data_IF_045551053580
#
_entry.id   IF_045551053580
#
_cell.length_a   1.000
_cell.length_b   1.000
_cell.length_c   1.000
_cell.angle_alpha   90.00
_cell.angle_beta   90.00
_cell.angle_gamma   90.00
#
_symmetry.space_group_name_H-M   'P 1'
#
loop_
_entity.id
_entity.type
_entity.pdbx_description
1 polymer ?
#
# COMPACT_ATOMS: atom_id res chain seq x y z
N UNK A 1 -5.18 13.02 -3.67
CA UNK A 1 -5.21 11.65 -2.44
C UNK A 1 -4.73 11.38 -1.55
N UNK A 2 -3.17 11.48 -1.51
CA UNK A 2 -2.61 10.48 -0.05
C UNK A 2 -2.35 11.58 0.65
N UNK A 3 -1.58 12.52 0.00
CA UNK A 3 -1.60 14.05 0.73
C UNK A 3 -2.78 14.72 1.15
N UNK A 4 -3.59 14.40 0.70
CA UNK A 4 -4.69 15.07 1.86
C UNK A 4 -5.77 14.33 2.23
N UNK A 5 -5.32 12.66 1.89
CA UNK A 5 -5.39 12.00 3.13
C UNK A 5 -4.59 11.81 4.12
N UNK A 6 -3.52 12.54 3.97
CA UNK A 6 -3.04 13.24 5.91
C UNK A 6 -1.45 12.62 5.55
N UNK A 7 -1.22 11.53 4.40
CA UNK A 7 -0.06 10.93 4.40
C UNK A 7 1.35 12.28 4.11
N UNK A 8 2.17 12.08 4.78
CA UNK A 8 3.42 12.95 4.30
C UNK A 8 4.79 12.42 5.22
N UNK A 9 5.73 11.79 4.64
CA UNK A 9 6.24 11.76 3.11
C UNK A 9 5.37 10.77 2.79
N UNK A 10 5.33 10.69 1.28
CA UNK A 10 5.02 10.15 0.23
C UNK A 10 6.18 9.23 -0.75
N UNK A 11 5.97 8.01 -0.32
CA UNK A 11 6.98 7.25 -1.67
C UNK A 11 6.54 7.00 -2.95
N UNK A 12 7.12 6.27 -3.63
CA UNK A 12 6.92 5.91 -4.56
C UNK A 12 7.86 4.56 -5.25
N UNK A 13 7.68 3.54 -4.74
CA UNK A 13 8.95 2.41 -5.66
C UNK A 13 8.33 2.19 -6.64
N UNK A 14 9.32 2.54 -7.90
CA UNK A 14 8.97 1.96 -9.21
C UNK A 14 10.35 0.66 -9.73
N UNK A 15 10.22 0.17 -10.54
CA UNK A 15 10.71 -0.80 -10.51
C UNK A 15 11.26 -1.25 -12.43
N UNK A 16 10.09 -1.98 -12.94
CA UNK A 16 10.46 -2.43 -14.24
C UNK A 16 10.72 -0.93 -15.28
N UNK A 17 9.66 0.15 -14.90
CA UNK A 17 10.05 1.88 -15.65
C UNK A 17 10.80 2.80 -14.69
N UNK A 18 11.33 3.48 -15.07
CA UNK A 18 12.05 4.50 -14.38
C UNK A 18 11.33 5.75 -14.58
N UNK A 19 11.20 6.55 -13.68
CA UNK A 19 10.53 8.24 -14.11
C UNK A 19 10.36 8.93 -12.67
N UNK A 20 9.46 10.19 -12.96
CA UNK A 20 9.42 10.89 -11.46
C UNK A 20 7.57 10.77 -11.18
N UNK A 21 7.17 10.89 -10.29
CA UNK A 21 5.91 11.22 -9.62
C UNK A 21 5.93 12.65 -9.02
N UNK A 22 5.16 13.32 -9.45
CA UNK A 22 5.10 14.48 -8.81
C UNK A 22 4.40 14.50 -7.11
N UNK A 23 4.85 15.48 -6.56
CA UNK A 23 4.48 15.53 -4.74
C UNK A 23 4.89 13.92 -4.27
N UNK A 24 5.83 13.15 -4.79
CA UNK A 24 6.29 11.81 -4.25
C UNK A 24 8.26 11.29 -3.97
N UNK A 25 8.61 11.17 -3.38
CA UNK A 25 9.86 10.50 -3.46
C UNK A 25 9.60 9.34 -4.03
N UNK A 26 10.85 9.79 -5.23
CA UNK A 26 10.45 8.10 -6.48
C UNK A 26 12.07 7.48 -5.88
N UNK A 27 11.85 5.97 -5.83
CA UNK A 27 12.91 4.81 -5.28
C UNK A 27 12.89 3.97 -6.46
N UNK A 28 13.84 3.80 -6.85
CA UNK A 28 13.87 2.75 -8.24
C UNK A 28 13.95 1.37 -7.42
N UNK A 29 13.73 0.17 -7.55
CA UNK A 29 13.79 -1.17 -7.11
C UNK A 29 14.74 -2.09 -8.38
N UNK A 30 15.38 -2.13 -8.80
CA UNK A 30 16.57 -3.02 -9.15
C UNK A 30 16.07 -4.02 -9.43
N UNK A 31 15.86 -4.86 -8.23
CA UNK A 31 15.02 -6.44 -7.98
C UNK A 31 13.62 -6.07 -7.98
N UNK A 32 13.18 -5.71 -9.14
CA UNK A 32 11.67 -5.77 -9.36
C UNK A 32 11.62 -7.18 -9.32
N UNK A 33 12.11 -8.02 -10.44
CA UNK A 33 11.52 -8.82 -10.66
C UNK A 33 11.58 -10.12 -9.71
N UNK A 34 12.09 -9.77 -8.64
CA UNK A 34 11.92 -10.98 -7.36
C UNK A 34 10.32 -10.18 -6.50
N UNK A 35 9.46 -9.37 -7.22
CA UNK A 35 8.06 -9.79 -6.73
C UNK A 35 8.07 -8.18 -5.89
N UNK A 36 6.55 -8.39 -5.87
CA UNK A 36 6.20 -6.91 -4.99
C UNK A 36 6.94 -6.98 -3.51
N UNK A 37 6.98 -8.10 -2.71
CA UNK A 37 7.86 -8.29 -1.43
C UNK A 37 9.10 -7.56 -1.51
N UNK A 38 9.95 -7.33 -2.82
CA UNK A 38 11.03 -6.39 -2.98
C UNK A 38 10.70 -5.23 -2.47
N UNK A 39 10.14 -4.65 -3.57
CA UNK A 39 9.69 -3.27 -3.34
C UNK A 39 9.10 -2.74 -2.49
N UNK A 40 8.35 -3.56 -1.28
CA UNK A 40 7.88 -3.13 -0.11
C UNK A 40 8.76 -3.29 0.69
N UNK A 41 10.02 -4.04 0.70
CA UNK A 41 11.07 -4.28 1.68
C UNK A 41 11.72 -3.13 1.41
N UNK A 42 12.13 -2.25 0.29
CA UNK A 42 12.72 -1.07 -0.10
C UNK A 42 12.29 -0.01 0.58
N UNK A 43 10.64 0.09 0.56
CA UNK A 43 10.05 1.20 1.40
C UNK A 43 10.28 1.48 2.61
N UNK A 44 10.21 -0.20 2.99
CA UNK A 44 10.05 0.07 4.42
C UNK A 44 11.34 0.08 4.91
N UNK A 45 12.74 -0.26 4.27
CA UNK A 45 14.16 0.08 4.90
C UNK A 45 14.39 1.49 4.98
N UNK A 46 13.61 2.38 3.85
CA UNK A 46 13.61 3.86 3.58
C UNK A 46 12.71 4.86 4.58
N UNK A 47 12.10 3.89 4.94
CA UNK A 47 10.67 4.99 5.63
C UNK A 47 11.34 4.94 7.10
N UNK A 48 11.88 3.41 7.28
CA UNK A 48 12.35 3.27 8.56
C UNK A 48 13.76 4.17 8.96
N UNK A 49 14.54 4.27 7.66
CA UNK A 49 15.92 4.67 7.92
C UNK A 49 15.78 6.51 7.98
N UNK A 50 14.81 7.33 7.22
CA UNK A 50 14.74 8.46 6.71
C UNK A 50 13.80 9.60 7.66
N UNK A 51 12.82 8.85 8.07
CA UNK A 51 11.45 9.37 8.39
C UNK A 51 11.23 9.05 10.18
N UNK A 52 10.36 9.76 11.55
CA UNK A 52 10.38 8.98 12.39
C UNK A 52 8.66 8.94 12.52
N UNK A 53 8.14 8.47 11.20
CA UNK A 53 6.92 8.23 10.87
C UNK A 53 5.91 6.91 12.13
N UNK A 54 5.23 6.87 12.71
CA UNK A 54 4.63 6.48 13.47
C UNK A 54 3.93 5.14 12.65
N UNK A 55 3.78 5.05 11.49
CA UNK A 55 3.09 3.97 10.42
C UNK A 55 3.42 4.58 8.97
N UNK A 56 3.39 3.36 8.43
CA UNK A 56 3.34 3.39 6.93
C UNK A 56 1.73 2.94 6.73
N UNK A 57 1.18 3.79 5.28
CA UNK A 57 0.01 3.34 4.92
C UNK A 57 0.68 2.95 3.32
N UNK A 58 0.38 1.72 2.88
CA UNK A 58 0.85 0.70 1.77
C UNK A 58 -0.19 0.91 1.05
N UNK A 59 -0.34 1.77 -0.32
CA UNK A 59 -1.50 1.31 -1.42
C UNK A 59 -0.37 0.98 -3.08
N UNK A 60 -1.54 0.32 -3.43
CA UNK A 60 -1.32 0.45 -5.01
C UNK A 60 -1.63 1.79 -5.87
N UNK A 61 -0.58 2.11 -6.90
CA UNK A 61 -0.89 3.03 -7.71
C UNK A 61 -2.18 3.22 -8.34
N UNK A 62 -2.41 2.42 -8.93
CA UNK A 62 -3.83 1.81 -9.74
C UNK A 62 -5.10 1.53 -8.55
N UNK A 63 -5.24 1.95 -7.63
CA UNK A 63 -6.51 2.01 -7.31
C UNK A 63 -7.82 2.99 -7.59
N UNK A 64 -8.43 3.24 -8.50
CA UNK A 64 -9.66 4.33 -9.63
C UNK A 64 -10.45 4.50 -8.31
N UNK A 65 -10.72 3.53 -7.80
CA UNK A 65 -11.89 3.95 -6.30
C UNK A 65 -11.88 4.28 -4.83
N UNK A 66 -10.03 4.71 -4.78
CA UNK A 66 -9.09 5.13 -3.43
C UNK A 66 -9.88 6.49 -3.31
N UNK A 67 -9.93 6.69 -2.48
CA UNK A 67 -10.70 8.65 -2.06
C UNK A 67 -9.85 9.13 -1.21
N UNK A 68 -9.87 10.10 -0.58
CA UNK A 68 -8.62 10.77 0.71
C UNK A 68 -9.43 10.68 1.72
N UNK A 69 -10.66 10.27 1.56
CA UNK A 69 -11.65 9.95 2.99
C UNK A 69 -11.01 8.62 3.11
N UNK A 70 -11.18 7.65 2.19
CA UNK A 70 -10.69 6.35 2.57
C UNK A 70 -9.13 6.13 2.95
N UNK A 71 -8.49 6.93 2.67
CA UNK A 71 -6.85 7.18 3.40
C UNK A 71 -7.20 7.50 4.47
N UNK A 72 -7.67 8.47 5.12
CA UNK A 72 -8.33 9.18 6.20
C UNK A 72 -8.54 8.01 6.97
N UNK A 73 -9.43 7.10 6.53
CA UNK A 73 -10.42 6.14 7.49
C UNK A 73 -9.32 4.98 8.20
N UNK A 74 -8.44 4.67 7.07
CA UNK A 74 -7.56 3.42 7.52
C UNK A 74 -6.42 4.13 8.15
N UNK A 75 -5.93 5.44 7.72
CA UNK A 75 -5.16 6.27 8.57
C UNK A 75 -5.44 6.03 10.26
N UNK A 76 -6.73 6.17 10.50
CA UNK A 76 -6.95 6.93 11.52
C UNK A 76 -7.56 5.70 12.58
N UNK A 77 -7.12 4.56 12.02
CA UNK A 77 -7.15 3.36 13.27
C UNK A 77 -6.21 2.91 14.30
N UNK A 78 -6.69 3.19 15.66
CA UNK A 78 -6.64 3.29 16.63
C UNK A 78 -5.26 2.50 17.17
N UNK A 79 -5.07 1.57 16.42
CA UNK A 79 -4.23 0.75 17.23
C UNK A 79 -3.82 -0.54 16.20
N UNK A 80 -2.65 -1.02 15.87
CA UNK A 80 -2.40 -2.38 15.39
C UNK A 80 -2.38 -2.04 14.13
N UNK A 81 -2.34 -3.69 12.91
CA UNK A 81 -2.35 -3.30 11.32
C UNK A 81 -3.46 -3.10 11.02
N UNK A 82 -3.93 -1.60 10.66
CA UNK A 82 -5.59 -1.80 9.91
C UNK A 82 -5.58 -2.11 8.35
N UNK A 83 -6.29 -3.12 7.86
CA UNK A 83 -6.37 -3.34 6.16
C UNK A 83 -8.23 -2.73 5.98
N UNK A 84 -8.19 -1.88 4.79
CA UNK A 84 -9.28 -1.57 3.89
C UNK A 84 -9.87 -2.75 3.71
N UNK A 85 -11.38 -2.55 4.11
CA UNK A 85 -12.43 -3.39 3.40
C UNK A 85 -13.02 -2.96 2.67
N UNK A 86 -13.78 -3.73 1.53
CA UNK A 86 -14.64 -3.33 0.43
C UNK A 86 -15.71 -4.53 0.57
N UNK A 87 -16.94 -4.02 1.46
CA UNK A 87 -17.62 -5.82 1.08
C UNK A 87 -17.56 -6.44 2.12
N UNK A 88 -16.14 -6.59 3.02
CA UNK A 88 -15.71 -7.41 3.96
C UNK A 88 -14.56 -8.22 3.17
N UNK A 89 -14.21 -7.71 1.80
CA UNK A 89 -13.48 -8.31 1.00
C UNK A 89 -11.82 -7.66 1.50
N UNK A 90 -10.97 -8.39 1.85
CA UNK A 90 -9.30 -7.76 1.98
C UNK A 90 -8.89 -6.63 0.91
N UNK A 91 -8.65 -5.28 1.05
CA UNK A 91 -7.76 -5.26 -0.02
C UNK A 91 -6.96 -3.82 0.68
N UNK A 92 -6.50 -2.67 -0.18
CA UNK A 92 -5.71 -1.46 0.29
C UNK A 92 -6.76 -0.33 0.17
N UNK A 93 -5.87 0.64 1.33
CA UNK A 93 -4.82 0.64 1.92
C UNK A 93 -4.46 -0.16 3.17
N UNK A 94 -3.43 -0.77 3.43
CA UNK A 94 -2.56 -1.10 4.64
C UNK A 94 -2.29 -0.10 5.41
N UNK A 95 -2.09 -0.46 6.78
CA UNK A 95 -1.35 0.37 8.08
C UNK A 95 -0.86 -0.58 8.58
N UNK A 96 0.55 -0.38 8.71
CA UNK A 96 1.77 -0.73 9.14
C UNK A 96 2.58 0.16 10.71
N UNK A 97 2.39 -0.17 11.33
CA UNK A 97 2.51 0.49 12.63
C UNK A 97 4.23 0.71 12.67
N UNK A 98 4.87 1.72 13.03
CA UNK A 98 6.28 1.57 12.99
C UNK A 98 7.27 0.45 13.55
N UNK A 99 6.43 -0.54 14.77
CA UNK A 99 6.81 -1.42 15.83
C UNK A 99 7.05 -2.70 15.10
N UNK A 100 6.00 -2.71 13.96
CA UNK A 100 6.07 -4.07 12.65
C UNK A 100 7.26 -4.12 11.44
N UNK A 101 7.93 -2.87 11.22
CA UNK A 101 8.43 -2.45 10.06
C UNK A 101 9.31 -3.23 9.95
N UNK A 102 10.26 -4.04 11.34
CA UNK A 102 11.32 -4.93 11.31
C UNK A 102 10.91 -6.09 10.89
N UNK A 103 10.05 -6.36 11.95
CA UNK A 103 9.27 -8.11 11.42
C UNK A 103 9.04 -7.90 9.76
N UNK A 104 8.27 -7.16 9.35
CA UNK A 104 7.59 -6.99 8.17
C UNK A 104 8.79 -6.96 6.96
N UNK A 105 9.90 -6.42 7.44
CA UNK A 105 10.92 -6.35 6.25
C UNK A 105 11.90 -7.85 6.32
N UNK A 106 12.14 -8.77 7.56
CA UNK A 106 12.48 -10.02 7.42
C UNK A 106 12.23 -10.64 7.29
N UNK A 107 10.54 -11.02 6.66
CA UNK A 107 9.51 -11.84 6.62
C UNK A 107 9.30 -11.36 4.82
N UNK A 108 8.99 -10.28 4.52
CA UNK A 108 8.48 -9.98 3.39
C UNK A 108 9.04 -10.46 1.81
N UNK A 109 8.78 -11.41 1.47
CA UNK A 109 8.96 -11.94 -0.11
C UNK A 109 8.68 -12.38 -1.27
N UNK A 110 8.70 -12.51 -2.20
CA UNK A 110 8.40 -12.97 -3.43
C UNK A 110 6.90 -11.75 -3.62
N UNK A 111 5.85 -12.25 -4.45
CA UNK A 111 4.77 -11.70 -5.05
C UNK A 111 3.68 -11.15 -4.06
N UNK A 112 4.03 -11.97 -2.49
CA UNK A 112 2.82 -11.78 -1.89
C UNK A 112 2.91 -10.45 -0.75
N UNK A 113 4.27 -9.57 -1.43
CA UNK A 113 3.92 -8.65 -0.54
C UNK A 113 3.28 -8.42 1.09
N UNK A 114 2.97 -7.36 1.91
CA UNK A 114 2.62 -7.70 3.05
C UNK A 114 1.50 -8.82 3.35
N UNK A 115 0.86 -9.66 2.29
CA UNK A 115 -0.56 -9.93 2.54
C UNK A 115 -0.60 -10.93 3.41
N UNK A 116 0.86 -12.13 3.37
CA UNK A 116 1.11 -13.30 3.76
C UNK A 116 1.45 -12.23 5.35
N UNK A 117 2.00 -11.48 5.68
CA UNK A 117 2.14 -10.76 7.21
C UNK A 117 1.21 -10.71 7.74
N UNK A 118 0.13 -10.12 6.38
CA UNK A 118 -0.87 -9.55 7.42
C UNK A 118 -2.38 -11.23 8.06
N UNK A 119 -2.36 -11.98 7.01
CA UNK A 119 -3.20 -13.31 7.37
C UNK A 119 -2.95 -13.87 7.80
N UNK A 120 -1.96 -13.71 8.77
CA UNK A 120 -1.33 -14.94 9.63
C UNK A 120 -1.50 -14.52 10.94
N UNK A 121 -2.11 -13.10 11.02
CA UNK A 121 -2.24 -11.97 12.55
C UNK A 121 -3.60 -12.10 13.07
N UNK A 122 -4.11 -12.38 14.45
CA UNK A 122 -4.71 -12.04 14.71
C UNK A 122 -5.73 -10.64 15.50
N UNK A 123 -4.45 -9.72 15.18
CA UNK A 123 -4.78 -8.65 15.97
C UNK A 123 -4.86 -7.22 14.65
N UNK A 124 -5.30 -8.28 13.12
CA UNK A 124 -5.39 -7.44 12.39
C UNK A 124 -6.88 -6.21 12.40
N UNK A 125 -7.00 -5.75 12.38
CA UNK A 125 -8.00 -4.85 12.44
C UNK A 125 -8.91 -4.08 11.25
N UNK A 126 -9.77 -4.63 10.65
CA UNK A 126 -10.90 -4.29 9.49
C UNK A 126 -11.34 -2.91 9.18
N UNK A 127 -11.35 -2.23 8.49
CA UNK A 127 -11.46 -0.74 8.42
C UNK A 127 -12.39 -0.93 6.83
N UNK A 128 -13.64 -1.06 6.82
CA UNK A 128 -14.63 -1.00 5.82
C UNK A 128 -14.72 0.46 5.50
N UNK A 129 -14.35 0.30 4.18
CA UNK A 129 -15.23 1.66 2.97
C UNK A 129 -15.17 1.94 2.13
N UNK A 130 -16.00 0.24 1.82
CA UNK A 130 -17.12 0.52 0.63
C UNK A 130 -18.13 1.27 -0.08
N UNK A 131 -18.80 2.01 1.49
CA UNK A 131 -19.32 3.39 1.48
C UNK A 131 -18.57 4.53 1.17
N UNK A 132 -17.01 4.73 0.69
CA UNK A 132 -16.92 6.02 0.68
C UNK A 132 -15.28 5.77 -0.33
N UNK A 133 -15.28 4.76 -0.92
CA UNK A 133 -14.17 3.93 -1.98
C UNK A 133 -14.60 2.76 -2.56
N UNK A 134 -14.71 2.66 -4.26
CA UNK A 134 -14.91 1.47 -5.05
C UNK A 134 -13.82 0.43 -4.86
N UNK A 135 -14.21 -0.71 -4.34
CA UNK A 135 -12.92 -1.67 -4.51
C UNK A 135 -12.95 -2.66 -5.66
N UNK A 136 -13.33 -2.07 -6.74
CA UNK A 136 -13.35 -2.37 -8.71
C UNK A 136 -11.91 -2.03 -9.08
N UNK A 137 -11.48 -2.91 -9.28
CA UNK A 137 -10.16 -2.89 -10.42
C UNK A 137 -11.09 -2.17 -11.57
N UNK A 138 -10.50 -1.49 -12.43
CA UNK A 138 -10.98 -1.36 -13.87
C UNK A 138 -10.05 -1.85 -14.68
N UNK A 139 -10.18 -3.23 -14.89
CA UNK A 139 -10.06 -4.22 -15.86
C UNK A 139 -10.51 -3.68 -16.85
N UNK A 140 -10.08 -2.29 -17.56
CA UNK A 140 -9.90 -2.21 -19.06
C UNK A 140 -9.52 -3.43 -19.92
N UNK A 141 -10.89 -4.13 -21.01
CA UNK A 141 -10.49 -4.99 -21.60
C UNK A 141 -10.20 -3.80 -22.54
N UNK A 142 -9.14 -3.80 -23.39
CA UNK A 142 -8.81 -2.78 -24.45
C UNK A 142 -8.67 -4.30 -25.26
N UNK A 143 -9.92 -4.90 -25.37
CA UNK A 143 -10.34 -5.84 -26.42
C UNK A 143 -10.67 -4.99 -27.79
N UNK A 144 -10.23 -4.23 -28.43
CA UNK A 144 -10.98 -3.47 -29.77
C UNK A 144 -10.49 -4.48 -30.59
N UNK A 145 -12.04 -5.41 -30.51
CA UNK A 145 -12.11 -6.24 -32.03
C UNK A 145 -12.53 -5.16 -32.72
N UNK A 146 -12.14 -5.37 -33.72
CA UNK A 146 -12.94 -4.45 -35.13
C UNK A 146 -11.72 -3.99 -36.21
N UNK A 147 -11.80 -3.98 -37.75
CA UNK A 147 -12.59 -4.90 -38.76
C UNK A 147 -11.77 -5.26 -39.73
#
# INVERSE_FOLDING_TARGET
LLREGGCDPIFVILGAWEGSVDDALVIVNHGWEEGMGSSLRIALKWVNATTEADYALITLVDLPGLTSQSVQRVAAADSGIAVATFDGERGHPVRIPREHFRELIDTVGGDEGARSFVSQRDDVVLVEIGDIASGKDIDVPSDVVGS
#
